data_IF_996200200125
#
_entry.id   IF_996200200125
#
_cell.length_a   1.000
_cell.length_b   1.000
_cell.length_c   1.000
_cell.angle_alpha   90.00
_cell.angle_beta   90.00
_cell.angle_gamma   90.00
#
_symmetry.space_group_name_H-M   'P 1'
#
loop_
_entity.id
_entity.type
_entity.pdbx_description
1 polymer ?
#
# COMPACT_ATOMS: atom_id res chain seq x y z
N UNK A 1 -38.07 -6.33 55.85
CA UNK A 1 -37.82 -6.91 54.94
C UNK A 1 -37.34 -7.44 53.94
N UNK A 2 -35.88 -7.77 53.72
CA UNK A 2 -35.77 -8.35 52.34
C UNK A 2 -36.20 -9.52 52.13
N UNK A 3 -36.01 -10.54 51.28
CA UNK A 3 -35.17 -10.62 50.12
C UNK A 3 -35.88 -10.85 48.71
N UNK A 4 -35.16 -11.42 47.51
CA UNK A 4 -34.09 -10.71 46.88
C UNK A 4 -33.90 -11.99 45.55
N UNK A 5 -32.84 -11.57 44.85
CA UNK A 5 -32.26 -12.23 43.43
C UNK A 5 -33.16 -12.21 42.35
N UNK A 6 -32.95 -11.94 40.93
CA UNK A 6 -31.45 -12.12 40.65
C UNK A 6 -31.63 -12.30 39.37
N UNK A 7 -30.54 -11.96 37.78
CA UNK A 7 -29.92 -11.56 36.71
C UNK A 7 -31.09 -11.02 35.88
N UNK A 8 -30.15 -10.55 35.00
CA UNK A 8 -29.10 -10.60 34.12
C UNK A 8 -28.89 -9.23 33.49
N UNK A 9 -27.59 -8.37 33.57
CA UNK A 9 -26.69 -8.77 32.40
C UNK A 9 -27.22 -8.99 31.02
N UNK A 10 -27.11 -7.99 30.10
CA UNK A 10 -25.59 -7.93 29.33
C UNK A 10 -26.36 -6.63 27.95
N UNK A 11 -25.00 -5.88 28.10
CA UNK A 11 -25.42 -4.86 27.23
C UNK A 11 -24.29 -4.80 25.83
N UNK A 12 -25.01 -5.01 24.68
CA UNK A 12 -24.27 -4.97 23.51
C UNK A 12 -25.28 -4.42 22.18
N UNK A 13 -24.07 -3.46 21.77
CA UNK A 13 -24.46 -2.99 20.29
C UNK A 13 -23.47 -2.09 19.55
N UNK A 14 -22.23 -2.79 19.86
CA UNK A 14 -21.46 -1.12 19.52
C UNK A 14 -21.10 -1.33 18.02
N UNK A 15 -20.39 -0.02 17.87
CA UNK A 15 -20.08 0.51 17.01
C UNK A 15 -18.51 -0.46 16.79
N UNK A 16 -18.25 0.11 15.59
CA UNK A 16 -16.44 0.30 15.02
C UNK A 16 -16.11 -1.14 14.14
N UNK A 17 -16.11 -0.82 12.69
CA UNK A 17 -15.21 -1.74 12.33
C UNK A 17 -14.61 -2.98 12.24
N UNK A 18 -15.05 -4.22 11.87
CA UNK A 18 -13.55 -5.33 12.09
C UNK A 18 -13.09 -5.24 10.82
N UNK A 19 -11.45 -4.91 11.07
CA UNK A 19 -10.03 -4.66 10.21
C UNK A 19 -10.03 -5.92 9.92
N UNK A 20 -10.12 -6.67 8.45
CA UNK A 20 -9.59 -7.35 7.93
C UNK A 20 -7.99 -7.96 8.23
N UNK A 21 -7.26 -9.09 8.97
CA UNK A 21 -5.95 -9.19 9.18
C UNK A 21 -5.65 -9.92 8.00
N UNK A 22 -4.32 -9.89 7.77
CA UNK A 22 -3.24 -10.89 7.34
C UNK A 22 -2.60 -10.56 5.54
N UNK A 23 -2.32 -9.97 5.67
CA UNK A 23 -0.89 -10.01 4.62
C UNK A 23 0.01 -10.18 5.03
N UNK A 24 0.69 -11.13 5.49
CA UNK A 24 1.57 -11.17 5.72
C UNK A 24 2.90 -11.30 4.53
N UNK A 25 3.41 -10.34 4.29
CA UNK A 25 4.81 -10.85 3.60
C UNK A 25 6.13 -10.19 4.05
N UNK A 26 6.89 -11.56 4.04
CA UNK A 26 7.80 -11.60 5.19
C UNK A 26 9.46 -10.26 4.59
N UNK A 27 9.49 -9.94 5.93
CA UNK A 27 10.79 -8.65 5.84
C UNK A 27 11.96 -9.14 5.35
N UNK A 28 11.89 -8.78 3.97
CA UNK A 28 13.23 -9.20 3.62
C UNK A 28 13.98 -7.84 2.78
N UNK A 29 14.92 -7.70 4.01
CA UNK A 29 16.03 -6.44 4.19
C UNK A 29 16.92 -6.93 3.33
N UNK A 30 16.62 -6.81 2.06
CA UNK A 30 17.97 -6.64 1.14
C UNK A 30 18.07 -5.45 -0.16
N UNK A 31 19.00 -5.23 -0.61
CA UNK A 31 20.07 -4.31 0.17
C UNK A 31 20.07 -2.65 0.08
N UNK A 32 20.37 -1.84 0.58
CA UNK A 32 20.67 -0.64 0.31
C UNK A 32 21.45 0.10 -0.46
N UNK A 33 21.62 -0.89 -1.43
CA UNK A 33 22.99 -0.39 -1.90
C UNK A 33 22.25 -1.49 -3.06
N UNK A 34 22.14 -0.94 -5.05
CA UNK A 34 22.78 0.41 -5.30
C UNK A 34 21.72 1.47 -5.94
N UNK A 35 22.02 2.76 -5.29
CA UNK A 35 20.86 3.83 -6.28
C UNK A 35 21.77 4.62 -6.76
N UNK A 36 22.04 3.96 -8.10
CA UNK A 36 22.25 3.85 -9.28
C UNK A 36 21.95 5.52 -10.24
N UNK A 37 21.64 6.72 -9.76
CA UNK A 37 20.97 7.46 -9.88
C UNK A 37 19.38 7.61 -10.13
N UNK A 38 18.74 6.11 -9.56
CA UNK A 38 17.35 5.80 -9.52
C UNK A 38 16.63 6.38 -8.16
N UNK A 39 15.43 6.98 -8.85
CA UNK A 39 14.39 7.78 -7.41
C UNK A 39 14.43 6.18 -6.69
N UNK A 40 14.39 6.90 -4.98
CA UNK A 40 13.35 6.29 -3.93
C UNK A 40 11.88 5.84 -3.67
N UNK A 41 11.37 7.25 -4.00
CA UNK A 41 9.94 6.90 -4.80
C UNK A 41 9.46 5.53 -5.26
N UNK A 42 10.13 5.64 -6.95
CA UNK A 42 10.30 4.60 -7.57
C UNK A 42 10.37 3.19 -7.31
N UNK A 43 11.81 3.48 -6.52
CA UNK A 43 12.43 2.31 -6.08
C UNK A 43 11.55 1.45 -4.83
N UNK A 44 10.86 2.28 -4.01
CA UNK A 44 10.24 1.93 -2.79
C UNK A 44 8.96 1.86 -3.49
N UNK A 45 7.90 2.26 -4.36
CA UNK A 45 6.80 1.84 -4.90
C UNK A 45 6.89 0.71 -5.91
N UNK A 46 7.72 0.42 -7.08
CA UNK A 46 7.84 -0.98 -7.27
C UNK A 46 8.09 -2.32 -6.62
N UNK A 47 8.81 -2.14 -5.60
CA UNK A 47 8.92 -3.16 -4.22
C UNK A 47 7.56 -3.62 -3.53
N UNK A 48 6.76 -2.21 -3.65
CA UNK A 48 5.58 -2.48 -3.08
C UNK A 48 4.64 -3.40 -3.67
N UNK A 49 4.79 -2.71 -5.30
CA UNK A 49 4.15 -3.56 -6.10
C UNK A 49 4.52 -5.39 -6.36
N UNK A 50 5.66 -5.31 -6.19
CA UNK A 50 6.25 -7.12 -6.04
C UNK A 50 5.72 -7.68 -4.44
N UNK A 51 5.40 -6.91 -3.77
CA UNK A 51 4.38 -7.33 -2.32
C UNK A 51 3.06 -7.01 -2.46
N UNK A 52 2.61 -6.68 -3.32
CA UNK A 52 1.04 -6.08 -3.63
C UNK A 52 0.53 -7.62 -4.28
N UNK A 53 -0.27 -8.62 -3.44
CA UNK A 53 -1.15 -9.62 -3.70
C UNK A 53 -2.24 -9.38 -4.41
N UNK A 54 -2.31 -10.02 -5.86
CA UNK A 54 -3.34 -10.37 -6.61
C UNK A 54 -5.27 -9.94 -6.18
N UNK A 55 -5.23 -10.68 -4.97
CA UNK A 55 -6.30 -11.11 -4.17
C UNK A 55 -6.62 -8.76 -3.71
N UNK A 56 -5.04 -8.16 -3.80
CA UNK A 56 -6.04 -6.89 -3.47
C UNK A 56 -6.06 -5.95 -4.49
N UNK A 57 -6.22 -6.50 -5.66
CA UNK A 57 -6.27 -5.64 -6.85
C UNK A 57 -7.94 -6.13 -7.06
N UNK A 58 -8.86 -4.49 -7.75
CA UNK A 58 -7.84 -3.58 -8.08
C UNK A 58 -8.06 -1.93 -6.32
N UNK A 59 -6.69 -1.84 -6.73
CA UNK A 59 -6.76 -1.33 -5.47
C UNK A 59 -6.41 0.52 -5.65
N UNK A 60 -6.89 1.53 -5.57
CA UNK A 60 -6.85 2.63 -5.30
C UNK A 60 -5.16 3.27 -5.19
N UNK A 61 -4.70 3.94 -6.00
CA UNK A 61 -3.10 4.26 -5.84
C UNK A 61 -2.67 4.99 -4.87
N UNK A 62 -3.93 5.90 -4.54
CA UNK A 62 -3.57 7.03 -3.08
C UNK A 62 -3.40 6.02 -1.71
N UNK A 63 -4.38 5.12 -1.71
CA UNK A 63 -4.84 4.29 -0.63
C UNK A 63 -3.28 3.03 -0.75
N UNK A 64 -3.05 2.77 -1.94
CA UNK A 64 -1.84 1.95 -1.86
C UNK A 64 -0.46 2.87 -1.43
N UNK A 65 -0.18 3.74 -1.73
CA UNK A 65 1.03 4.92 -1.57
C UNK A 65 1.08 4.95 0.10
N UNK A 66 -0.61 5.19 0.70
CA UNK A 66 -0.58 5.55 1.96
C UNK A 66 -0.17 4.08 2.52
N UNK A 67 -0.72 2.94 2.32
CA UNK A 67 -0.70 1.98 3.26
C UNK A 67 0.33 0.95 2.69
N UNK A 68 0.92 1.10 2.01
CA UNK A 68 2.00 -0.19 1.13
C UNK A 68 3.16 0.38 1.09
N UNK A 69 3.23 1.60 0.19
CA UNK A 69 4.49 2.50 0.16
C UNK A 69 5.24 3.19 1.08
N UNK A 70 4.46 4.13 1.85
CA UNK A 70 5.01 5.01 2.93
C UNK A 70 5.18 4.03 4.28
N UNK A 71 4.79 2.55 4.54
CA UNK A 71 5.15 2.31 5.57
C UNK A 71 6.45 1.14 4.94
N UNK A 72 6.49 0.93 3.95
CA UNK A 72 8.10 0.22 3.51
C UNK A 72 9.30 1.26 3.12
N UNK A 73 8.94 2.70 4.17
CA UNK A 73 10.25 3.01 4.37
C UNK A 73 11.53 2.30 4.94
N UNK A 74 12.72 3.05 4.34
CA UNK A 74 13.56 2.25 5.65
C UNK A 74 13.37 3.45 6.92
N UNK A 75 13.77 2.89 7.88
CA UNK A 75 14.32 3.75 9.58
C UNK A 75 15.17 4.95 8.58
N UNK A 76 14.44 6.29 9.49
CA UNK A 76 15.39 7.55 8.74
C UNK A 76 15.49 8.08 7.40
N UNK A 77 14.93 7.55 6.51
CA UNK A 77 14.60 8.43 5.40
C UNK A 77 13.26 8.92 5.44
N UNK A 78 13.20 10.00 4.31
CA UNK A 78 11.87 11.15 4.08
C UNK A 78 11.58 10.23 2.61
N UNK A 79 10.34 9.73 2.46
CA UNK A 79 9.54 9.38 1.17
C UNK A 79 8.84 11.15 0.68
N UNK A 80 9.95 11.49 -0.02
CA UNK A 80 9.45 13.04 -0.48
C UNK A 80 9.11 12.88 -2.04
N UNK A 81 7.39 12.26 -2.40
CA UNK A 81 6.92 12.71 -3.70
C UNK A 81 7.41 13.91 -4.65
N UNK A 82 7.67 15.03 -3.61
CA UNK A 82 7.67 16.21 -4.51
C UNK A 82 9.36 16.81 -4.57
N UNK A 83 10.18 15.60 -4.21
CA UNK A 83 11.51 15.55 -3.89
C UNK A 83 12.09 14.59 -5.34
N UNK A 84 11.14 13.38 -5.96
CA UNK A 84 10.87 13.26 -6.66
C UNK A 84 10.95 13.50 -8.27
N UNK A 85 11.84 13.43 -9.33
CA UNK A 85 11.75 14.16 -10.62
C UNK A 85 10.36 13.83 -10.69
N UNK A 86 9.15 13.05 -10.66
CA UNK A 86 7.65 12.61 -10.70
C UNK A 86 6.83 14.28 -10.20
N UNK A 87 7.20 14.30 -8.69
CA UNK A 87 6.71 15.41 -8.24
C UNK A 87 5.59 15.10 -7.73
N UNK A 88 4.54 14.18 -8.05
CA UNK A 88 3.30 13.72 -8.40
C UNK A 88 2.81 11.91 -8.38
N UNK A 89 2.18 11.42 -7.29
CA UNK A 89 1.77 9.88 -7.66
C UNK A 89 1.65 9.90 -8.87
N UNK A 90 0.66 10.00 -9.60
CA UNK A 90 -0.02 10.30 -10.69
C UNK A 90 1.25 10.36 -12.04
N UNK A 91 2.32 11.19 -11.52
CA UNK A 91 3.01 10.83 -12.40
C UNK A 91 4.45 9.72 -12.91
N UNK A 92 4.37 9.34 -11.26
CA UNK A 92 4.79 8.23 -11.19
C UNK A 92 4.46 6.99 -11.61
N UNK A 93 3.12 6.79 -11.38
CA UNK A 93 2.28 5.34 -11.96
C UNK A 93 2.29 5.99 -13.86
N UNK A 94 2.13 7.04 -13.88
CA UNK A 94 2.09 7.47 -15.53
C UNK A 94 3.39 6.85 -16.02
N UNK A 95 4.42 7.06 -15.74
CA UNK A 95 5.75 6.42 -15.89
C UNK A 95 5.75 4.91 -15.65
N UNK A 96 5.46 4.27 -14.76
CA UNK A 96 5.55 2.62 -14.43
C UNK A 96 4.18 2.31 -15.93
N UNK A 97 3.39 2.80 -15.37
CA UNK A 97 2.53 2.61 -17.09
C UNK A 97 2.94 2.66 -18.21
N UNK A 98 4.28 3.43 -18.95
CA UNK A 98 4.50 3.47 -20.07
C UNK A 98 5.76 2.46 -19.95
N UNK A 99 6.52 2.04 -18.58
CA UNK A 99 7.44 0.94 -18.45
C UNK A 99 6.92 -0.19 -18.99
N UNK A 100 5.39 -0.41 -18.96
CA UNK A 100 4.79 -1.99 -18.07
C UNK A 100 4.84 -2.41 -17.38
N UNK A 101 5.41 -1.48 -16.82
CA UNK A 101 5.58 -2.39 -15.04
C UNK A 101 4.41 -2.80 -13.83
N UNK A 102 3.22 -1.85 -14.40
CA UNK A 102 2.06 -2.02 -13.47
C UNK A 102 0.78 -1.64 -14.83
N UNK A 103 -0.30 -1.83 -14.90
CA UNK A 103 -1.86 -1.55 -15.35
C UNK A 103 -2.37 -1.03 -14.72
N UNK A 104 -2.78 0.27 -15.27
CA UNK A 104 -3.73 1.32 -13.86
C UNK A 104 -4.99 1.49 -15.13
N UNK A 105 -5.80 1.97 -14.22
CA UNK A 105 -7.37 2.32 -14.97
C UNK A 105 -8.02 3.67 -13.90
N UNK A 106 -8.25 4.61 -14.45
CA UNK A 106 -9.31 5.71 -13.99
C UNK A 106 -10.42 5.24 -13.68
N UNK A 107 -10.74 5.36 -12.55
CA UNK A 107 -12.36 4.99 -12.08
C UNK A 107 -12.73 6.42 -11.07
N UNK A 108 -14.10 6.75 -11.73
CA UNK A 108 -14.43 8.26 -10.40
C UNK A 108 -13.65 9.40 -10.59
N UNK A 109 -12.34 9.51 -11.40
CA UNK A 109 -11.01 10.52 -11.24
C UNK A 109 -9.91 9.73 -10.80
N UNK A 110 -10.03 9.06 -9.64
CA UNK A 110 -9.08 8.22 -8.88
C UNK A 110 -8.28 6.89 -9.64
N UNK A 111 -6.77 7.08 -9.97
CA UNK A 111 -6.30 5.87 -10.51
C UNK A 111 -6.47 4.63 -9.79
N UNK A 112 -6.74 3.62 -10.56
CA UNK A 112 -6.53 2.11 -9.23
C UNK A 112 -5.78 1.71 -10.39
N UNK A 113 -4.50 0.41 -9.55
CA UNK A 113 -3.85 -0.41 -9.92
C UNK A 113 -5.06 -1.54 -10.28
N UNK A 114 -5.16 -2.00 -11.45
CA UNK A 114 -5.51 -3.45 -11.79
C UNK A 114 -5.00 -4.69 -12.55
N UNK A 115 -3.90 -4.70 -12.60
CA UNK A 115 -2.85 -5.51 -12.78
C UNK A 115 -0.94 -4.92 -12.25
N UNK A 116 -0.14 -5.78 -11.94
CA UNK A 116 0.96 -6.07 -11.47
C UNK A 116 1.86 -6.69 -12.56
N UNK A 117 2.79 -5.94 -13.81
CA UNK A 117 3.55 -7.02 -14.18
C UNK A 117 4.77 -7.55 -13.70
N UNK A 118 4.55 -8.75 -12.84
CA UNK A 118 6.02 -9.19 -12.20
C UNK A 118 6.63 -10.00 -12.95
N UNK A 119 6.98 -9.61 -14.20
CA UNK A 119 7.93 -10.76 -15.08
C UNK A 119 8.44 -9.29 -15.73
N UNK A 120 8.40 -8.13 -15.55
CA UNK A 120 8.96 -7.07 -15.28
C UNK A 120 10.34 -6.91 -14.66
N UNK A 121 11.99 -6.59 -15.21
CA UNK A 121 12.75 -6.38 -14.82
C UNK A 121 13.35 -5.43 -13.80
N UNK A 122 12.26 -5.13 -13.48
CA UNK A 122 12.26 -3.47 -12.44
C UNK A 122 11.48 -3.94 -11.39
N UNK A 123 10.56 -5.32 -11.32
CA UNK A 123 9.72 -5.89 -9.99
C UNK A 123 10.91 -6.81 -9.52
#
# INVERSE_FOLDING_TARGET
>A
GPEGGGAADEARGGEAAEAGPGASQEEEAAPAADLDGRDLCEVIFVRALAALPDADLPVMVSNFWSKSVLPMRPEGTTLDIKQSPFKKISKLVSALQKKKVLKCKLVRKEEHIVAVDRAHPDI
#
